data_IF_993777841460
#
_entry.id   IF_993777841460
#
_cell.length_a   1.000
_cell.length_b   1.000
_cell.length_c   1.000
_cell.angle_alpha   90.00
_cell.angle_beta   90.00
_cell.angle_gamma   90.00
#
_symmetry.space_group_name_H-M   'P 1'
#
loop_
_entity.id
_entity.type
_entity.pdbx_description
1 polymer ?
#
# COMPACT_ATOMS: atom_id res chain seq x y z
N UNK A 1 -2.38 -20.58 -2.73
CA UNK A 1 -1.33 -21.41 -1.99
C UNK A 1 -0.02 -20.26 -2.23
N UNK A 2 0.76 -20.10 -0.68
CA UNK A 2 1.57 -18.99 -0.45
C UNK A 2 2.67 -19.06 -0.75
N UNK A 3 3.87 -18.72 -1.61
CA UNK A 3 4.93 -18.59 -1.73
C UNK A 3 6.01 -17.41 -1.37
N UNK A 4 7.27 -17.92 -0.33
CA UNK A 4 7.57 -16.84 0.20
C UNK A 4 9.03 -17.07 -0.51
N UNK A 5 9.51 -16.40 -1.86
CA UNK A 5 10.74 -16.01 -2.37
C UNK A 5 11.09 -14.26 -2.13
N UNK A 6 12.67 -14.73 -1.57
CA UNK A 6 13.15 -12.83 -1.54
C UNK A 6 12.66 -12.27 -0.49
N UNK A 7 12.14 -12.56 0.32
CA UNK A 7 11.61 -12.10 1.77
C UNK A 7 10.38 -11.11 1.45
N UNK A 8 9.28 -11.33 0.36
CA UNK A 8 8.18 -11.03 0.29
C UNK A 8 6.87 -12.28 -0.02
N UNK A 9 6.16 -12.20 0.90
CA UNK A 9 4.93 -12.78 0.73
C UNK A 9 3.83 -12.42 -0.45
N UNK A 10 3.33 -13.21 -0.77
CA UNK A 10 2.84 -13.23 -2.26
C UNK A 10 0.81 -13.76 -1.81
N UNK A 11 0.36 -13.07 -2.48
CA UNK A 11 -1.13 -14.07 -2.48
C UNK A 11 -2.22 -12.85 -3.51
N UNK A 12 -2.82 -14.00 -3.77
CA UNK A 12 -4.02 -13.44 -4.96
C UNK A 12 -5.49 -13.35 -4.59
N UNK A 13 -6.23 -12.22 -5.02
CA UNK A 13 -7.65 -11.96 -4.62
C UNK A 13 -7.93 -10.81 -5.89
N UNK A 14 -9.14 -11.29 -6.06
CA UNK A 14 -9.86 -10.46 -7.17
C UNK A 14 -9.08 -10.11 -8.15
N UNK A 15 -8.50 -11.52 -9.00
CA UNK A 15 -7.35 -11.31 -9.80
C UNK A 15 -6.45 -10.19 -9.62
N UNK A 16 -5.96 -9.70 -8.66
CA UNK A 16 -4.95 -8.81 -8.49
C UNK A 16 -4.35 -9.60 -7.66
N UNK A 17 -2.73 -9.69 -8.05
CA UNK A 17 -1.82 -10.31 -7.13
C UNK A 17 -1.08 -9.04 -6.27
N UNK A 18 -1.08 -9.30 -4.89
CA UNK A 18 -0.38 -8.50 -3.81
C UNK A 18 0.89 -9.26 -3.31
N UNK A 19 1.99 -8.11 -3.04
CA UNK A 19 2.99 -8.23 -2.36
C UNK A 19 3.17 -7.43 -1.14
N UNK A 20 3.85 -7.91 -0.26
CA UNK A 20 4.02 -7.43 1.22
C UNK A 20 5.49 -7.81 1.73
N UNK A 21 6.06 -7.14 2.09
CA UNK A 21 7.44 -7.24 2.57
C UNK A 21 7.58 -7.02 4.25
N UNK A 22 8.20 -7.32 4.85
CA UNK A 22 9.15 -7.24 6.61
C UNK A 22 10.06 -6.46 6.36
N UNK A 23 10.68 -5.73 5.63
CA UNK A 23 11.41 -4.42 5.75
C UNK A 23 11.10 -3.57 6.43
N UNK A 24 11.38 -3.06 7.26
CA UNK A 24 11.41 -1.48 7.76
C UNK A 24 12.41 -0.89 6.80
N UNK A 25 11.65 0.49 6.53
CA UNK A 25 12.37 1.54 5.76
C UNK A 25 12.07 3.00 5.81
N UNK A 26 12.44 3.84 6.03
CA UNK A 26 11.99 5.28 6.22
C UNK A 26 11.35 5.98 5.42
N UNK A 27 10.18 6.64 5.62
CA UNK A 27 9.07 7.05 4.67
C UNK A 27 9.93 7.40 3.78
N UNK A 28 9.74 7.25 2.66
CA UNK A 28 10.05 7.79 0.97
C UNK A 28 9.03 6.73 -0.14
N UNK A 29 8.07 7.70 -0.22
CA UNK A 29 6.45 7.20 -1.23
C UNK A 29 7.67 6.34 -2.69
N UNK A 30 8.39 7.48 -3.61
CA UNK A 30 9.01 7.80 -4.45
C UNK A 30 9.92 6.02 -4.44
N UNK A 31 10.59 5.82 -3.57
CA UNK A 31 11.73 4.71 -3.45
C UNK A 31 10.59 3.43 -3.22
N UNK A 32 9.60 3.62 -2.47
CA UNK A 32 9.15 2.24 -2.08
C UNK A 32 8.28 2.12 -3.47
N UNK A 33 7.77 2.77 -4.11
CA UNK A 33 7.04 2.57 -5.25
C UNK A 33 8.17 2.10 -6.35
N UNK A 34 8.86 2.49 -6.33
CA UNK A 34 10.06 1.38 -7.64
C UNK A 34 10.77 0.60 -7.17
N UNK A 35 10.67 0.10 -5.49
CA UNK A 35 10.77 -1.26 -5.00
C UNK A 35 10.23 -2.34 -5.58
N UNK A 36 8.24 -1.60 -5.58
CA UNK A 36 7.24 -2.26 -6.19
C UNK A 36 7.03 -2.68 -7.56
N UNK A 37 7.60 -1.80 -8.25
CA UNK A 37 7.81 -1.88 -10.00
C UNK A 37 8.72 -2.94 -10.19
N UNK A 38 10.10 -2.85 -9.46
CA UNK A 38 11.16 -3.79 -9.58
C UNK A 38 10.55 -5.68 -8.94
N UNK A 39 9.70 -5.13 -8.57
CA UNK A 39 8.64 -7.12 -8.41
C UNK A 39 7.71 -7.10 -9.71
N UNK A 40 7.55 -6.06 -10.55
CA UNK A 40 6.16 -5.74 -11.71
C UNK A 40 5.15 -5.78 -11.22
N UNK A 41 4.88 -4.77 -9.98
CA UNK A 41 3.47 -3.88 -9.00
C UNK A 41 4.24 -2.95 -9.28
N UNK A 42 3.25 -2.00 -7.94
CA UNK A 42 3.39 -0.92 -7.76
C UNK A 42 2.77 -0.90 -6.32
N UNK A 43 2.91 0.18 -5.27
CA UNK A 43 2.44 0.92 -4.47
C UNK A 43 0.73 0.47 -4.19
N UNK A 44 0.23 -0.26 -3.46
CA UNK A 44 -1.13 -0.68 -3.43
C UNK A 44 -1.76 0.22 -3.39
N UNK A 45 -2.99 0.97 -4.45
CA UNK A 45 -3.92 1.00 -4.59
C UNK A 45 -5.41 0.73 -3.70
N UNK A 46 -5.96 0.72 -3.01
CA UNK A 46 -7.40 0.69 -2.36
C UNK A 46 -8.61 1.04 -3.62
N UNK A 47 -8.98 0.31 -4.10
CA UNK A 47 -10.72 0.89 -4.66
C UNK A 47 -11.40 0.64 -3.63
N UNK A 48 -12.50 0.07 -2.64
CA UNK A 48 -13.04 -0.42 -1.74
C UNK A 48 -12.60 -0.74 -0.58
N UNK A 49 -13.44 -0.89 0.14
CA UNK A 49 -13.44 -1.51 1.73
C UNK A 49 -12.95 -2.93 1.61
N UNK A 50 -13.38 -3.78 0.44
CA UNK A 50 -13.11 -5.04 0.89
C UNK A 50 -11.87 -5.25 0.68
N UNK A 51 -11.24 -4.65 -0.25
CA UNK A 51 -9.76 -4.77 -0.67
C UNK A 51 -8.78 -3.81 0.51
N UNK A 52 -9.28 -3.19 1.54
CA UNK A 52 -8.56 -2.73 2.39
C UNK A 52 -8.32 -3.57 3.29
N UNK A 53 -9.97 -4.04 3.90
CA UNK A 53 -9.89 -5.67 4.88
C UNK A 53 -8.65 -6.68 4.10
N UNK A 54 -8.54 -6.57 3.26
CA UNK A 54 -7.79 -7.96 2.44
C UNK A 54 -6.35 -7.34 2.32
N UNK A 55 -6.10 -6.45 2.19
CA UNK A 55 -4.48 -5.93 2.73
C UNK A 55 -4.26 -5.78 3.90
N UNK A 56 -5.28 -5.44 4.72
CA UNK A 56 -4.92 -5.34 6.22
C UNK A 56 -4.56 -6.69 6.78
N UNK A 57 -5.17 -7.50 6.72
CA UNK A 57 -5.71 -9.04 6.79
C UNK A 57 -4.45 -9.64 5.87
N UNK A 58 -4.08 -9.54 5.19
CA UNK A 58 -2.50 -9.94 4.33
C UNK A 58 -1.33 -9.51 5.25
N UNK A 59 -1.44 -7.84 5.37
CA UNK A 59 -0.24 -7.49 6.22
C UNK A 59 -0.05 -8.00 7.29
N UNK A 60 -1.21 -7.95 8.33
CA UNK A 60 -0.85 -8.95 9.63
C UNK A 60 -0.32 -10.71 9.54
N UNK A 61 -1.26 -11.35 8.17
CA UNK A 61 -1.06 -12.59 8.51
C UNK A 61 0.41 -12.52 7.75
N UNK A 62 1.34 -12.00 7.01
CA UNK A 62 2.44 -11.93 6.63
C UNK A 62 3.81 -11.81 8.03
N UNK A 63 2.91 -11.01 9.00
CA UNK A 63 3.30 -10.63 10.67
C UNK A 63 3.69 -9.53 10.58
N UNK A 64 3.23 -8.85 9.96
CA UNK A 64 3.42 -7.48 9.81
C UNK A 64 2.41 -6.43 11.19
N UNK A 65 2.86 -5.87 12.20
CA UNK A 65 2.49 -5.60 12.91
C UNK A 65 2.82 -3.82 13.11
N UNK A 66 2.79 -2.94 12.06
CA UNK A 66 3.25 -1.76 11.91
C UNK A 66 2.62 -1.33 10.84
N UNK A 67 2.15 -0.12 10.81
CA UNK A 67 1.90 0.90 9.62
C UNK A 67 2.59 0.18 8.32
N UNK A 68 2.20 0.15 7.14
CA UNK A 68 2.60 0.12 5.85
C UNK A 68 2.44 0.85 4.99
N UNK A 69 3.15 0.97 3.85
CA UNK A 69 3.39 2.37 3.01
C UNK A 69 1.94 1.90 1.55
N UNK A 70 1.41 2.67 1.45
CA UNK A 70 0.46 1.97 0.21
C UNK A 70 0.69 3.45 -0.22
N UNK A 71 -0.22 3.20 -1.75
CA UNK A 71 0.35 3.95 -2.88
C UNK A 71 -0.44 5.79 -2.80
N UNK A 72 -1.60 5.42 -1.86
CA UNK A 72 -2.43 7.13 -2.03
C UNK A 72 -1.63 8.28 -1.20
N UNK A 73 -1.31 9.72 -1.94
CA UNK A 73 -0.95 10.45 -1.54
C UNK A 73 -1.30 11.82 -2.05
N UNK A 74 -0.75 12.97 -1.59
CA UNK A 74 -1.85 14.52 -1.81
C UNK A 74 0.11 15.59 -2.53
N UNK A 75 1.38 14.84 -2.18
CA UNK A 75 2.19 15.28 -2.58
C UNK A 75 2.24 16.49 -3.53
N UNK A 76 1.58 16.59 -4.67
CA UNK A 76 1.22 17.56 -5.39
C UNK A 76 -0.02 18.57 -5.36
N UNK A 77 -0.67 18.19 -4.40
CA UNK A 77 -1.82 19.20 -4.03
C UNK A 77 -2.61 19.07 -2.35
N UNK A 78 -2.09 19.77 -1.75
CA UNK A 78 -2.64 19.04 -0.42
C UNK A 78 -4.46 19.17 -0.23
N UNK A 79 -4.51 17.78 0.36
CA UNK A 79 -5.95 18.13 0.47
C UNK A 79 -6.60 17.25 -0.87
N UNK A 80 -5.96 16.90 -1.85
CA UNK A 80 -6.37 16.12 -3.31
C UNK A 80 -5.58 15.06 -3.38
N UNK A 81 -6.30 14.02 -3.10
CA UNK A 81 -6.05 12.67 -2.48
C UNK A 81 -5.60 12.06 -3.84
N UNK A 82 -4.35 10.92 -4.46
CA UNK A 82 -4.69 10.38 -5.27
C UNK A 82 -3.43 9.33 -5.27
N UNK A 83 -3.34 8.29 -6.49
CA UNK A 83 -2.78 6.98 -6.30
C UNK A 83 -1.11 7.51 -7.09
N UNK A 84 -0.70 7.61 -6.19
CA UNK A 84 0.84 7.86 -6.75
C UNK A 84 1.51 7.18 -7.93
N UNK A 85 1.02 6.66 -7.96
CA UNK A 85 1.73 5.51 -9.37
C UNK A 85 1.08 5.56 -10.82
N UNK A 86 0.02 6.06 -11.19
CA UNK A 86 -0.77 6.58 -12.19
C UNK A 86 -1.67 7.75 -12.60
N UNK A 87 -1.52 8.62 -11.19
CA UNK A 87 -2.17 9.54 -10.97
C UNK A 87 -3.88 9.79 -10.84
N UNK A 88 -4.21 8.80 -10.88
CA UNK A 88 -5.73 8.96 -10.88
C UNK A 88 -6.58 9.46 -9.39
N UNK A 89 -7.37 9.81 -9.31
CA UNK A 89 -8.28 10.19 -8.02
C UNK A 89 -7.94 8.93 -7.15
N UNK A 90 -7.82 8.73 -5.73
CA UNK A 90 -8.22 8.20 -4.76
C UNK A 90 -9.63 7.38 -4.43
N UNK A 91 -9.79 6.20 -4.76
CA UNK A 91 -11.55 6.21 -4.89
C UNK A 91 -11.67 5.43 -3.39
N UNK A 92 -11.13 5.30 -2.29
CA UNK A 92 -11.70 4.79 -0.78
C UNK A 92 -10.52 5.45 0.04
N UNK A 93 -10.62 5.99 0.86
CA UNK A 93 -9.81 6.80 1.91
C UNK A 93 -10.73 6.44 3.62
N UNK A 94 -10.00 5.89 4.05
CA UNK A 94 -10.56 5.15 5.46
C UNK A 94 -9.43 5.86 6.60
N UNK A 95 -9.31 7.21 6.51
CA UNK A 95 -8.26 7.56 7.32
C UNK A 95 -8.68 7.60 8.94
N UNK A 96 -7.76 6.96 10.45
CA UNK A 96 -8.21 7.00 11.52
C UNK A 96 -8.62 8.17 11.94
N UNK A 97 -9.23 8.45 12.99
CA UNK A 97 -9.50 9.86 13.00
C UNK A 97 -8.70 10.45 13.85
N UNK A 98 -8.89 12.03 13.54
CA UNK A 98 -7.97 13.21 13.44
C UNK A 98 -6.90 12.96 11.91
N UNK A 99 -6.92 12.51 10.71
CA UNK A 99 -6.28 12.26 9.89
C UNK A 99 -6.81 12.00 8.63
N UNK A 100 -6.23 12.81 7.60
CA UNK A 100 -5.01 13.50 7.45
C UNK A 100 -4.50 14.57 8.57
N UNK A 101 -3.33 15.09 9.32
CA UNK A 101 -2.95 15.99 10.16
C UNK A 101 -1.54 16.35 9.60
N UNK A 102 -0.91 15.70 8.77
CA UNK A 102 0.36 16.16 7.88
C UNK A 102 1.45 15.72 9.39
N UNK A 103 0.80 15.36 10.57
CA UNK A 103 2.15 15.71 11.73
C UNK A 103 3.05 14.30 11.69
N UNK A 104 3.63 13.38 10.63
CA UNK A 104 3.81 11.89 10.67
C UNK A 104 5.11 12.34 10.54
#
# INVERSE_FOLDING_TARGET
MFTGHGGYYQREWRNKKYSVSKRHEPFNLAQMNDRCKQLGGYLVQIDDKHESYNVAKFAKFAGGFGPFFTGITDVGSEGHFYNYNDKTPAKYLRWRWFQPDNFW
#
